data_IF_551088971800
#
_entry.id   IF_551088971800
#
_cell.length_a   1.000
_cell.length_b   1.000
_cell.length_c   1.000
_cell.angle_alpha   90.00
_cell.angle_beta   90.00
_cell.angle_gamma   90.00
#
_symmetry.space_group_name_H-M   'P 1'
#
loop_
_entity.id
_entity.type
_entity.pdbx_description
1 polymer ?
#
# COMPACT_ATOMS: atom_id res chain seq x y z
N UNK A 1 7.14 16.53 5.27
CA UNK A 1 6.52 15.11 4.76
C UNK A 1 5.64 15.14 3.32
N UNK A 2 6.00 14.55 2.37
CA UNK A 2 5.96 14.02 1.39
C UNK A 2 4.80 12.82 0.78
N UNK A 3 3.76 12.43 0.40
CA UNK A 3 3.34 11.56 -0.21
C UNK A 3 3.01 11.88 -1.54
N UNK A 4 3.95 10.59 -2.44
CA UNK A 4 3.86 10.46 -3.99
C UNK A 4 3.99 9.56 -4.78
N UNK A 5 3.49 9.77 -5.91
CA UNK A 5 4.01 8.23 -6.85
C UNK A 5 5.41 7.89 -6.87
N UNK A 6 5.57 6.57 -6.47
CA UNK A 6 6.85 6.08 -6.36
C UNK A 6 7.08 6.33 -8.02
N UNK A 7 8.45 5.87 -8.25
CA UNK A 7 9.49 5.84 -9.07
C UNK A 7 10.80 4.50 -8.69
N UNK A 8 11.31 4.30 -10.19
CA UNK A 8 11.81 2.88 -10.02
C UNK A 8 13.06 3.16 -8.74
N UNK A 9 13.60 4.42 -8.79
CA UNK A 9 14.77 4.62 -7.60
C UNK A 9 14.29 4.88 -6.25
N UNK A 10 12.93 4.57 -6.25
CA UNK A 10 12.32 4.00 -5.02
C UNK A 10 12.33 2.26 -4.86
N UNK A 11 12.89 1.63 -5.59
CA UNK A 11 12.34 0.08 -5.72
C UNK A 11 12.98 -0.31 -4.34
N UNK A 12 14.43 -0.19 -4.30
CA UNK A 12 15.09 -0.47 -2.77
C UNK A 12 14.69 -0.24 -1.96
N UNK A 13 14.40 0.69 -1.44
CA UNK A 13 13.21 1.47 -0.25
C UNK A 13 12.24 0.26 0.11
N UNK A 14 11.27 0.03 -0.79
CA UNK A 14 10.32 -0.53 -0.92
C UNK A 14 10.35 -1.82 -1.09
N UNK A 15 11.32 -2.35 -1.04
CA UNK A 15 11.77 -3.91 -1.30
C UNK A 15 12.07 -4.14 0.31
N UNK A 16 13.12 -3.29 0.56
CA UNK A 16 13.45 -2.90 2.12
C UNK A 16 12.25 -3.11 3.04
N UNK A 17 11.27 -2.49 2.78
CA UNK A 17 10.03 -2.87 3.76
C UNK A 17 9.60 -3.95 3.67
N UNK A 18 9.16 -4.69 2.33
CA UNK A 18 8.92 -5.63 2.49
C UNK A 18 9.67 -6.99 3.13
N UNK A 19 10.75 -6.64 3.38
CA UNK A 19 11.94 -7.81 3.79
C UNK A 19 11.71 -7.64 5.46
N UNK A 20 11.31 -6.38 5.98
CA UNK A 20 11.10 -5.85 7.28
C UNK A 20 9.83 -6.83 7.64
N UNK A 21 9.22 -6.49 7.04
CA UNK A 21 7.83 -7.51 7.48
C UNK A 21 7.95 -9.05 7.08
N UNK A 22 9.42 -9.03 6.57
CA UNK A 22 9.31 -10.54 6.12
C UNK A 22 8.39 -11.65 5.48
N UNK A 23 8.05 -10.55 4.79
CA UNK A 23 7.34 -11.00 3.23
C UNK A 23 7.89 -11.32 2.03
N UNK A 24 8.38 -12.32 1.95
CA UNK A 24 9.48 -12.75 1.52
C UNK A 24 9.39 -13.06 0.16
N UNK A 25 8.09 -13.19 -0.52
CA UNK A 25 7.66 -13.92 -1.78
C UNK A 25 7.68 -12.55 -2.48
N UNK A 26 8.09 -11.41 -2.14
CA UNK A 26 7.65 -10.07 -2.73
C UNK A 26 9.68 -9.88 -2.92
N UNK A 27 10.04 -10.50 -3.83
CA UNK A 27 11.47 -10.59 -3.69
C UNK A 27 12.06 -9.33 -5.10
N UNK A 28 13.17 -8.70 -5.06
CA UNK A 28 13.67 -7.45 -5.44
C UNK A 28 13.33 -7.34 -6.70
N UNK A 29 13.38 -8.44 -7.89
CA UNK A 29 13.17 -8.81 -9.20
C UNK A 29 11.48 -8.24 -9.33
N UNK A 30 10.81 -9.38 -8.33
CA UNK A 30 9.35 -9.03 -8.43
C UNK A 30 8.85 -7.35 -8.25
N UNK A 31 9.44 -6.93 -7.07
CA UNK A 31 9.42 -5.49 -6.81
C UNK A 31 9.48 -4.60 -8.04
N UNK A 32 10.68 -4.76 -8.66
CA UNK A 32 11.26 -4.06 -9.46
C UNK A 32 10.28 -4.07 -11.17
N UNK A 33 9.99 -5.31 -10.95
CA UNK A 33 9.01 -5.54 -12.71
C UNK A 33 7.22 -5.67 -12.16
N UNK A 34 6.87 -5.07 -10.97
CA UNK A 34 6.09 -3.94 -10.93
C UNK A 34 5.77 -2.72 -11.18
N UNK A 35 6.87 -1.99 -11.28
CA UNK A 35 6.88 -0.64 -12.22
C UNK A 35 7.23 -0.28 -13.51
N UNK A 36 6.89 -2.06 -14.17
CA UNK A 36 6.74 -1.74 -15.65
C UNK A 36 5.02 -2.41 -16.02
N UNK A 37 4.12 -2.75 -15.27
CA UNK A 37 3.15 -2.44 -15.61
C UNK A 37 1.96 -1.19 -15.33
N UNK A 38 1.10 -1.10 -15.80
CA UNK A 38 0.55 0.02 -15.67
C UNK A 38 -1.02 -0.34 -15.12
N UNK A 39 -0.35 -1.25 -14.28
CA UNK A 39 -1.50 -2.01 -13.49
C UNK A 39 -2.13 -1.84 -11.83
N UNK A 40 -0.39 -1.82 -11.67
CA UNK A 40 0.12 -1.77 -10.09
C UNK A 40 0.86 -0.70 -9.70
N UNK A 41 0.21 0.17 -8.76
CA UNK A 41 0.81 1.76 -8.67
C UNK A 41 0.95 1.67 -7.38
N UNK A 42 2.18 2.61 -6.60
CA UNK A 42 2.78 3.07 -5.49
C UNK A 42 2.62 4.17 -5.12
N UNK A 43 2.18 4.34 -4.22
CA UNK A 43 2.63 5.74 -3.01
C UNK A 43 3.15 5.83 -2.48
N UNK A 44 3.80 6.39 -2.00
CA UNK A 44 5.43 6.42 -1.23
C UNK A 44 5.27 7.74 -0.06
N UNK A 45 5.76 7.94 1.03
CA UNK A 45 5.67 8.34 2.02
C UNK A 45 6.82 8.99 2.37
N UNK A 46 7.49 9.85 2.10
CA UNK A 46 8.63 10.10 1.88
C UNK A 46 9.51 11.36 3.42
N UNK A 47 10.32 11.49 4.10
CA UNK A 47 10.44 12.61 4.90
C UNK A 47 12.13 12.65 4.78
N UNK A 48 12.93 13.88 4.60
CA UNK A 48 13.65 14.07 4.90
C UNK A 48 14.73 12.98 4.24
N UNK A 49 14.30 12.60 2.95
CA UNK A 49 14.53 12.01 1.40
C UNK A 49 14.75 10.32 2.13
N UNK A 50 13.81 10.07 3.19
CA UNK A 50 14.05 8.72 3.23
C UNK A 50 12.71 8.12 3.26
N UNK A 51 12.11 6.92 2.53
CA UNK A 51 11.00 6.36 2.23
C UNK A 51 10.51 5.69 3.85
N UNK A 52 9.48 6.53 4.29
CA UNK A 52 8.79 5.53 5.83
C UNK A 52 7.96 4.91 5.25
N UNK A 53 7.12 4.35 4.54
CA UNK A 53 6.33 3.54 3.83
C UNK A 53 5.63 3.89 2.66
N UNK A 54 4.52 3.46 2.60
CA UNK A 54 3.60 3.01 1.24
C UNK A 54 2.78 2.06 0.87
N UNK A 55 1.97 2.18 0.05
CA UNK A 55 0.46 1.29 -0.04
C UNK A 55 0.71 1.14 -1.90
N UNK A 56 0.74 -0.13 -1.94
CA UNK A 56 0.32 -0.66 -3.56
C UNK A 56 -0.96 -0.80 -3.66
N UNK A 57 -1.54 -0.34 -4.81
CA UNK A 57 -2.74 -0.56 -5.31
C UNK A 57 -3.34 -0.49 -6.48
N UNK A 58 -4.41 -1.37 -6.48
CA UNK A 58 -4.84 -1.45 -8.00
C UNK A 58 -6.27 -0.94 -8.46
N UNK A 59 -6.66 -0.22 -9.21
CA UNK A 59 -7.66 0.43 -9.39
C UNK A 59 -8.12 0.68 -11.13
N UNK A 60 -9.79 0.16 -11.01
CA UNK A 60 -10.12 0.49 -12.62
C UNK A 60 -11.08 1.89 -12.70
N UNK A 61 -10.44 2.86 -11.60
CA UNK A 61 -10.77 4.12 -11.78
C UNK A 61 -12.27 4.58 -11.55
N UNK A 62 -13.02 3.55 -11.60
CA UNK A 62 -14.57 4.00 -11.87
C UNK A 62 -15.18 3.13 -10.86
N UNK A 63 -14.79 2.13 -10.53
CA UNK A 63 -15.87 1.45 -9.03
C UNK A 63 -14.92 0.36 -8.34
N UNK A 64 -13.77 0.07 -8.31
CA UNK A 64 -13.02 -0.78 -7.58
C UNK A 64 -11.51 -0.15 -7.19
N UNK A 65 -11.12 0.28 -6.35
CA UNK A 65 -9.85 0.13 -5.96
C UNK A 65 -9.44 -0.85 -4.95
N UNK A 66 -8.51 -1.60 -4.98
CA UNK A 66 -8.12 -2.63 -4.21
C UNK A 66 -6.61 -2.15 -3.79
N UNK A 67 -6.30 -2.39 -1.86
CA UNK A 67 -5.30 -1.84 -1.68
C UNK A 67 -4.59 -3.47 -1.16
N UNK A 68 -3.44 -3.48 -2.12
CA UNK A 68 -2.72 -4.81 -2.12
C UNK A 68 -2.05 -5.08 -0.91
N UNK A 69 -0.98 -4.07 -0.50
CA UNK A 69 -0.12 -3.69 0.58
C UNK A 69 -0.03 -2.96 1.01
N UNK A 70 0.03 -2.33 2.74
CA UNK A 70 0.49 -1.03 3.10
C UNK A 70 1.81 -1.53 4.31
N UNK A 71 2.84 -0.73 4.05
CA UNK A 71 3.64 -0.76 5.14
C UNK A 71 4.25 0.59 6.18
N UNK A 72 4.57 0.41 6.75
CA UNK A 72 5.20 2.11 7.26
C UNK A 72 5.95 1.04 8.17
N UNK A 73 6.98 2.01 7.80
CA UNK A 73 8.44 1.44 9.32
C UNK A 73 8.14 1.50 10.16
N UNK A 74 8.85 0.28 11.01
CA UNK A 74 7.81 0.29 12.40
C UNK A 74 8.40 0.99 13.46
N UNK A 75 9.79 1.58 13.19
CA UNK A 75 10.15 3.04 13.97
C UNK A 75 9.20 4.46 13.97
N UNK A 76 7.72 4.42 13.02
CA UNK A 76 6.96 5.26 12.53
C UNK A 76 5.43 5.08 12.36
N UNK A 77 5.50 4.01 13.30
CA UNK A 77 3.66 3.48 13.43
C UNK A 77 3.53 4.63 14.75
N UNK A 78 1.91 4.37 14.61
CA UNK A 78 1.23 5.18 15.51
C UNK A 78 1.23 6.74 15.13
N UNK A 79 1.41 6.66 13.90
CA UNK A 79 1.52 8.49 14.25
C UNK A 79 0.66 8.43 12.85
N UNK A 80 -0.28 7.66 12.35
CA UNK A 80 -1.42 8.22 11.18
C UNK A 80 -1.15 8.19 10.07
N UNK A 81 0.04 7.43 9.46
CA UNK A 81 0.41 8.13 8.25
C UNK A 81 0.09 6.88 7.40
N UNK A 82 -0.27 5.34 7.58
CA UNK A 82 -1.37 4.52 6.80
C UNK A 82 -2.34 4.98 6.62
N UNK A 83 -3.03 5.71 7.63
CA UNK A 83 -4.45 6.46 7.33
C UNK A 83 -4.53 7.45 6.18
N UNK A 84 -3.18 8.27 6.40
CA UNK A 84 -3.01 9.41 5.59
C UNK A 84 -2.72 8.97 3.99
N UNK A 85 -2.02 7.72 3.53
CA UNK A 85 -1.97 7.00 2.57
C UNK A 85 -3.27 6.32 2.13
N UNK A 86 -3.96 5.88 2.66
CA UNK A 86 -5.15 5.51 1.86
C UNK A 86 -6.27 7.06 1.76
N UNK A 87 -6.45 7.53 3.08
CA UNK A 87 -6.94 9.31 2.26
C UNK A 87 -6.38 9.70 1.11
N UNK A 88 -5.44 9.79 0.61
CA UNK A 88 -4.88 10.03 -0.77
C UNK A 88 -5.63 9.36 -1.76
N UNK A 89 -5.27 8.42 -1.55
CA UNK A 89 -6.17 6.90 -2.30
C UNK A 89 -7.50 7.59 -2.90
N UNK A 90 -8.25 7.75 -1.58
CA UNK A 90 -9.57 8.13 -1.17
C UNK A 90 -9.71 9.72 -2.17
N UNK A 91 -9.08 10.11 -1.58
CA UNK A 91 -8.98 11.77 -3.28
C UNK A 91 -9.14 11.08 -4.59
N UNK A 92 -8.06 10.73 -4.74
CA UNK A 92 -7.63 10.67 -6.09
C UNK A 92 -8.87 9.41 -7.05
N UNK A 93 -9.27 8.89 -6.25
CA UNK A 93 -10.59 8.13 -6.83
C UNK A 93 -11.50 7.99 -5.87
N UNK A 94 -12.19 9.14 -5.71
CA UNK A 94 -13.49 9.40 -4.59
C UNK A 94 -14.94 8.16 -4.75
N UNK A 95 -14.97 7.68 -6.49
CA UNK A 95 -15.83 7.27 -6.58
C UNK A 95 -15.72 5.32 -6.12
N UNK A 96 -14.59 5.30 -6.41
CA UNK A 96 -14.49 3.88 -5.89
C UNK A 96 -14.79 3.26 -4.71
N UNK A 97 -15.03 1.83 -4.46
CA UNK A 97 -14.96 1.19 -3.59
C UNK A 97 -13.50 1.04 -3.08
N UNK A 98 -13.27 0.88 -1.58
CA UNK A 98 -11.81 1.05 -1.44
C UNK A 98 -11.98 -0.74 -0.65
N UNK A 99 -11.26 -1.01 -1.26
CA UNK A 99 -11.30 -3.20 -0.34
C UNK A 99 -10.25 -3.41 -0.55
N UNK A 100 -9.93 -4.39 0.59
CA UNK A 100 -8.64 -4.84 1.05
C UNK A 100 -8.97 -6.04 1.71
N UNK A 101 -7.96 -7.25 1.82
CA UNK A 101 -8.33 -8.48 2.54
C UNK A 101 -6.87 -7.94 3.78
N UNK A 102 -8.00 -8.24 4.88
CA UNK A 102 -6.95 -7.23 5.98
C UNK A 102 -6.44 -8.52 6.53
N UNK A 103 -5.02 -7.97 7.57
CA UNK A 103 -4.31 -8.89 8.75
C UNK A 103 -4.04 -8.02 9.44
N UNK A 104 -5.00 -6.68 9.80
CA UNK A 104 -4.99 -5.18 10.89
C UNK A 104 -6.06 -5.44 11.27
N UNK A 105 -7.49 -5.98 11.64
CA UNK A 105 -8.56 -5.60 11.73
C UNK A 105 -8.79 -4.41 12.61
N UNK A 106 -8.04 -4.38 13.79
CA UNK A 106 -8.30 -2.83 14.33
C UNK A 106 -7.87 -1.94 13.75
N UNK A 107 -7.19 -1.96 12.93
CA UNK A 107 -6.44 -0.50 12.25
C UNK A 107 -7.36 -0.40 11.65
N UNK A 108 -7.74 -1.05 10.53
CA UNK A 108 -8.77 -0.52 9.20
C UNK A 108 -10.32 -0.43 9.79
N UNK A 109 -10.89 -0.73 11.04
CA UNK A 109 -12.13 -0.51 11.79
C UNK A 109 -11.77 0.48 12.56
N UNK A 110 -10.65 0.95 13.08
CA UNK A 110 -10.78 2.42 13.49
C UNK A 110 -10.22 3.80 12.63
N UNK A 111 -10.25 3.22 11.58
CA UNK A 111 -10.20 3.93 10.58
C UNK A 111 -11.85 4.04 9.36
N UNK A 112 -12.41 3.70 10.03
CA UNK A 112 -14.27 3.20 9.19
C UNK A 112 -14.19 2.13 8.21
N UNK A 113 -13.55 1.51 7.99
CA UNK A 113 -13.88 0.14 7.06
C UNK A 113 -14.36 -1.12 7.87
N UNK A 114 -15.04 -1.57 7.09
CA UNK A 114 -15.90 -2.66 7.83
C UNK A 114 -16.06 -3.36 7.06
N UNK A 115 -15.97 -4.74 7.41
CA UNK A 115 -16.18 -6.39 6.70
C UNK A 115 -17.10 -6.52 5.85
N UNK A 116 -16.65 -7.03 4.69
CA UNK A 116 -17.96 -7.00 3.65
C UNK A 116 -17.66 -8.01 3.47
N UNK A 117 -17.14 -9.67 3.90
CA UNK A 117 -16.89 -10.62 2.94
C UNK A 117 -15.78 -11.22 3.90
N UNK A 118 -15.90 -12.60 3.22
CA UNK A 118 -14.26 -13.03 3.19
C UNK A 118 -13.28 -13.25 2.18
N UNK A 119 -11.68 -13.21 2.35
CA UNK A 119 -11.46 -13.18 1.14
C UNK A 119 -11.14 -14.58 1.12
N UNK A 120 -10.41 -14.91 -0.26
CA UNK A 120 -10.09 -16.53 -0.80
C UNK A 120 -9.08 -16.15 -1.34
N UNK A 121 -8.43 -17.52 -1.80
CA UNK A 121 -7.28 -17.64 -2.58
C UNK A 121 -7.07 -18.76 -3.42
N UNK A 122 -6.74 -18.63 -4.60
CA UNK A 122 -7.07 -20.10 -5.19
C UNK A 122 -5.40 -20.62 -5.11
N UNK A 123 -4.19 -19.46 -5.52
CA UNK A 123 -2.89 -19.79 -5.57
C UNK A 123 -1.94 -19.66 -4.14
N UNK A 124 -0.81 -19.95 -4.01
CA UNK A 124 -0.14 -19.32 -3.15
C UNK A 124 0.91 -18.05 -3.65
#
# INVERSE_FOLDING_TARGET
MIIRPASRKDCQAIYSLYQSEKWLSFTEEKVRSLFSTNLSHYLVLEEDQKILGFVRYLTDEVLTTFLAEIIIDKSHRRKGLGQQLIEEIHKKYPLTRIELISEADGFYRAISFKPVGTGFRKSE
#
